data_IF_149113016429
#
_entry.id   IF_149113016429
#
_cell.length_a   1.000
_cell.length_b   1.000
_cell.length_c   1.000
_cell.angle_alpha   90.00
_cell.angle_beta   90.00
_cell.angle_gamma   90.00
#
_symmetry.space_group_name_H-M   'P 1'
#
loop_
_entity.id
_entity.type
_entity.pdbx_description
1 polymer ?
#
# COMPACT_ATOMS: atom_id res chain seq x y z
N UNK A 1 -24.36 37.40 -24.21
CA UNK A 1 -23.47 37.09 -23.34
C UNK A 1 -23.65 36.33 -22.84
N UNK A 2 -22.21 34.62 -23.22
CA UNK A 2 -21.91 33.78 -22.42
C UNK A 2 -21.17 33.65 -21.44
N UNK A 3 -21.53 33.10 -20.02
CA UNK A 3 -21.43 33.03 -18.80
C UNK A 3 -19.83 32.23 -19.11
N UNK A 4 -18.81 32.66 -18.53
CA UNK A 4 -17.20 32.32 -18.54
C UNK A 4 -17.39 31.30 -17.27
N UNK A 5 -16.84 30.00 -17.80
CA UNK A 5 -16.86 28.72 -17.29
C UNK A 5 -15.28 28.78 -16.58
N UNK A 6 -15.45 28.78 -14.92
CA UNK A 6 -14.25 28.83 -14.18
C UNK A 6 -13.85 27.67 -14.32
N UNK A 7 -12.72 27.57 -15.09
CA UNK A 7 -11.51 26.16 -15.22
C UNK A 7 -11.43 26.34 -13.56
N UNK A 8 -11.31 25.62 -12.20
CA UNK A 8 -10.00 25.22 -11.22
C UNK A 8 -8.61 25.40 -11.91
N UNK A 9 -8.37 26.14 -11.74
CA UNK A 9 -6.70 25.86 -11.37
C UNK A 9 -6.12 25.08 -10.82
N UNK A 10 -5.48 23.88 -11.70
CA UNK A 10 -4.58 22.65 -10.70
C UNK A 10 -3.94 23.47 -9.60
N UNK A 11 -4.39 22.85 -8.43
CA UNK A 11 -3.28 23.17 -7.43
C UNK A 11 -2.12 22.86 -7.16
N UNK A 12 -1.66 23.83 -6.53
CA UNK A 12 0.50 23.78 -6.83
C UNK A 12 0.47 22.78 -5.63
N UNK A 13 1.73 22.22 -5.86
CA UNK A 13 1.96 21.33 -4.75
C UNK A 13 2.15 21.85 -3.45
N UNK A 14 2.00 21.45 -2.29
CA UNK A 14 2.32 22.03 -0.83
C UNK A 14 3.71 22.69 -0.45
N UNK A 15 3.73 23.74 -0.61
CA UNK A 15 5.20 25.02 -0.21
C UNK A 15 4.92 24.46 1.55
N UNK A 16 6.39 23.63 1.67
CA UNK A 16 6.50 23.66 3.41
C UNK A 16 6.98 22.08 3.43
N UNK A 17 7.75 21.66 2.35
CA UNK A 17 8.46 20.66 2.83
C UNK A 17 10.12 20.61 2.29
N UNK A 18 10.73 21.53 2.63
CA UNK A 18 11.94 21.31 2.13
C UNK A 18 13.31 20.84 2.92
N UNK A 19 12.88 19.80 2.94
CA UNK A 19 13.83 18.68 3.36
C UNK A 19 14.52 18.13 1.38
N UNK A 20 16.25 18.12 1.42
CA UNK A 20 16.30 17.36 0.06
C UNK A 20 15.87 16.60 -0.16
N UNK A 21 14.57 16.58 -0.88
CA UNK A 21 13.71 15.54 -1.47
C UNK A 21 14.14 14.56 -2.54
N UNK A 22 15.35 13.57 -2.32
CA UNK A 22 15.84 12.81 -3.20
C UNK A 22 14.74 12.10 -4.72
N UNK A 23 15.16 11.78 -5.12
CA UNK A 23 14.41 11.40 -6.52
C UNK A 23 12.90 10.06 -5.91
N UNK A 24 11.51 9.97 -6.06
CA UNK A 24 10.80 9.38 -5.57
C UNK A 24 11.34 7.67 -6.02
N UNK A 25 11.21 6.97 -4.64
CA UNK A 25 11.03 5.40 -5.12
C UNK A 25 10.11 5.04 -6.14
N UNK A 26 8.49 5.80 -5.78
CA UNK A 26 7.44 5.18 -6.81
C UNK A 26 7.39 6.92 -7.12
N UNK A 27 7.22 7.01 -8.41
CA UNK A 27 6.07 7.74 -9.43
C UNK A 27 5.27 7.71 -10.18
N UNK A 28 3.96 8.32 -9.68
CA UNK A 28 2.77 7.95 -10.96
C UNK A 28 2.79 9.51 -11.47
N UNK A 29 2.62 9.36 -12.98
CA UNK A 29 2.60 10.57 -13.38
C UNK A 29 0.97 10.36 -14.60
N UNK A 30 -0.14 11.45 -14.19
CA UNK A 30 -0.89 11.14 -15.24
C UNK A 30 -1.80 10.41 -15.34
N UNK A 31 -1.76 9.44 -14.65
CA UNK A 31 -2.46 7.63 -14.90
C UNK A 31 -3.76 7.99 -14.64
N UNK A 32 -4.67 7.37 -15.61
CA UNK A 32 -5.58 6.41 -15.86
C UNK A 32 -5.95 5.65 -16.16
N UNK A 33 -7.40 4.99 -15.39
CA UNK A 33 -7.71 3.41 -15.45
C UNK A 33 -9.29 3.27 -15.68
N UNK A 34 -9.26 3.08 -16.76
CA UNK A 34 -10.27 2.27 -17.18
C UNK A 34 -10.92 1.42 -17.19
N UNK A 35 -12.27 0.89 -16.63
CA UNK A 35 -12.89 -0.44 -17.30
C UNK A 35 -14.05 -0.55 -17.79
N UNK A 36 -14.24 -0.61 -18.76
CA UNK A 36 -15.16 -0.48 -20.53
C UNK A 36 -15.13 1.15 -20.05
N UNK A 37 -16.45 1.77 -19.68
CA UNK A 37 -16.90 3.38 -20.10
C UNK A 37 -16.67 3.91 -17.99
N UNK A 38 -16.40 3.25 -16.87
CA UNK A 38 -16.09 3.42 -16.33
C UNK A 38 -14.30 3.92 -15.63
N UNK A 39 -14.46 4.92 -15.04
CA UNK A 39 -12.99 5.65 -15.43
C UNK A 39 -12.61 5.49 -13.48
N UNK A 40 -12.19 4.24 -13.06
CA UNK A 40 -11.37 4.12 -11.41
C UNK A 40 -10.66 5.07 -11.74
N UNK A 41 -9.62 5.47 -11.68
CA UNK A 41 -8.70 6.27 -11.83
C UNK A 41 -8.59 6.77 -13.08
N UNK A 42 -8.62 8.76 -12.61
CA UNK A 42 -8.51 10.46 -13.28
C UNK A 42 -7.33 10.86 -12.80
N UNK A 43 -6.73 11.04 -13.95
CA UNK A 43 -5.32 12.02 -14.09
C UNK A 43 -4.51 12.19 -12.59
N UNK A 44 -3.89 10.62 -12.22
CA UNK A 44 -3.23 10.55 -11.08
C UNK A 44 -2.03 10.91 -10.98
N UNK A 45 -1.38 11.99 -10.16
CA UNK A 45 -0.25 12.43 -10.07
C UNK A 45 0.06 12.05 -8.07
N UNK A 46 1.11 10.88 -8.30
CA UNK A 46 1.56 11.28 -7.04
C UNK A 46 3.45 10.15 -6.74
N UNK A 47 3.86 10.87 -5.90
CA UNK A 47 5.05 10.44 -5.55
C UNK A 47 5.59 9.65 -4.50
N UNK A 48 6.23 8.64 -3.92
CA UNK A 48 6.71 8.19 -2.89
C UNK A 48 7.82 8.12 -2.93
N UNK A 49 8.29 8.87 -1.78
CA UNK A 49 9.45 8.67 -1.16
C UNK A 49 10.53 7.73 -0.52
N UNK A 50 11.40 7.34 -0.78
CA UNK A 50 12.09 6.38 -0.06
C UNK A 50 12.12 6.33 1.77
N UNK A 51 11.78 5.51 2.46
CA UNK A 51 11.22 5.47 3.34
C UNK A 51 9.97 6.18 4.13
N UNK A 52 9.53 6.71 3.34
CA UNK A 52 7.88 7.00 3.35
C UNK A 52 7.00 6.05 3.87
N UNK A 53 6.10 6.75 4.70
CA UNK A 53 4.86 5.72 4.43
C UNK A 53 3.41 6.65 4.23
N UNK A 54 2.95 6.73 2.82
CA UNK A 54 2.08 7.19 2.32
C UNK A 54 0.65 6.19 3.11
N UNK A 55 -0.47 6.96 3.79
CA UNK A 55 -1.73 6.33 3.92
C UNK A 55 -2.89 7.06 2.91
N UNK A 56 -3.22 6.36 1.65
CA UNK A 56 -4.71 6.26 1.08
C UNK A 56 -5.55 5.98 1.50
N UNK A 57 -6.41 6.94 1.86
CA UNK A 57 -7.74 7.19 2.20
C UNK A 57 -9.05 7.84 1.34
N UNK A 58 -10.47 7.46 1.41
CA UNK A 58 -11.17 7.77 0.67
C UNK A 58 -12.42 6.72 0.90
N UNK A 59 -13.51 7.24 0.29
CA UNK A 59 -15.20 6.30 0.23
C UNK A 59 -14.43 5.00 -0.20
N UNK A 60 -15.47 3.90 -0.07
CA UNK A 60 -15.26 2.89 -0.89
C UNK A 60 -15.74 2.83 -2.40
N UNK A 61 -14.58 2.38 -3.23
CA UNK A 61 -15.25 2.58 -5.02
C UNK A 61 -14.39 3.83 -5.20
N UNK A 62 -13.42 4.52 -4.25
CA UNK A 62 -12.85 5.84 -4.87
C UNK A 62 -11.69 5.61 -5.60
N UNK A 63 -11.22 4.22 -6.04
CA UNK A 63 -9.78 3.67 -6.97
C UNK A 63 -8.37 3.33 -5.89
N UNK A 64 -8.21 3.36 -4.59
CA UNK A 64 -7.40 3.55 -4.03
C UNK A 64 -7.03 2.10 -4.22
N UNK A 65 -7.81 0.95 -4.02
CA UNK A 65 -7.71 -0.42 -4.39
C UNK A 65 -6.66 -0.60 -6.06
N UNK A 66 -7.01 -0.15 -6.78
CA UNK A 66 -7.09 -0.24 -8.34
C UNK A 66 -5.60 0.81 -8.58
N UNK A 67 -5.37 2.21 -7.37
CA UNK A 67 -4.20 2.78 -7.46
C UNK A 67 -3.23 1.86 -7.00
N UNK A 68 -3.11 0.81 -6.01
CA UNK A 68 -2.04 -0.20 -5.76
C UNK A 68 -2.04 -1.18 -6.51
N UNK A 69 -3.19 -1.59 -7.39
CA UNK A 69 -2.81 -2.89 -8.32
C UNK A 69 -2.25 -2.67 -9.35
N UNK A 70 -2.40 -1.03 -9.68
CA UNK A 70 -1.48 -0.52 -10.94
C UNK A 70 -0.45 -0.68 -10.86
N UNK A 71 0.20 -0.17 -9.65
CA UNK A 71 1.77 0.49 -8.96
C UNK A 71 2.38 -1.10 -9.32
N UNK A 72 2.03 -2.25 -8.44
CA UNK A 72 2.21 -3.87 -8.71
C UNK A 72 1.81 -4.37 -10.16
N UNK A 73 1.36 -3.50 -10.84
CA UNK A 73 1.37 -4.24 -12.29
C UNK A 73 0.47 -5.48 -12.19
N UNK A 74 -0.80 -5.39 -11.49
CA UNK A 74 -1.64 -6.33 -11.84
C UNK A 74 -3.19 -5.89 -12.10
N UNK A 75 -3.23 -4.45 -12.11
CA UNK A 75 -3.42 -3.88 -13.50
C UNK A 75 -2.75 -2.99 -14.53
N UNK A 76 -3.58 -2.97 -15.20
CA UNK A 76 -2.37 -2.13 -16.45
C UNK A 76 -3.23 -0.41 -16.82
N UNK A 77 -2.17 0.49 -16.36
CA UNK A 77 -2.89 1.77 -16.78
C UNK A 77 -3.34 1.85 -18.26
N UNK A 78 -4.83 2.60 -18.20
CA UNK A 78 -5.10 3.01 -19.43
C UNK A 78 -4.19 4.31 -20.00
N UNK A 79 -3.65 5.21 -19.42
CA UNK A 79 -3.27 6.13 -19.77
C UNK A 79 -2.28 6.71 -18.89
N UNK A 80 -0.73 7.33 -18.75
CA UNK A 80 -0.27 7.87 -17.71
C UNK A 80 0.88 6.91 -18.10
N UNK A 81 2.10 7.14 -16.73
CA UNK A 81 3.06 6.62 -16.85
C UNK A 81 3.51 6.11 -15.07
N UNK A 82 3.65 4.58 -14.68
CA UNK A 82 4.15 4.84 -13.66
C UNK A 82 5.60 4.33 -13.62
N UNK A 83 6.63 4.61 -12.68
CA UNK A 83 8.22 4.33 -12.74
C UNK A 83 8.09 3.89 -10.97
N UNK A 84 9.28 2.90 -11.18
CA UNK A 84 9.85 3.03 -9.66
C UNK A 84 10.85 2.34 -9.99
N UNK A 85 11.65 3.09 -8.54
CA UNK A 85 13.48 3.18 -8.84
C UNK A 85 13.57 3.84 -10.01
N UNK A 86 13.13 4.74 -10.60
CA UNK A 86 13.55 5.58 -11.86
C UNK A 86 12.56 4.81 -13.41
N UNK A 87 12.73 3.57 -13.21
CA UNK A 87 12.15 2.70 -14.23
C UNK A 87 10.75 2.45 -14.77
N UNK A 88 10.01 2.57 -15.50
CA UNK A 88 8.81 2.26 -15.99
C UNK A 88 8.38 0.70 -15.82
N UNK A 89 7.60 0.96 -15.18
CA UNK A 89 6.80 -0.51 -14.96
C UNK A 89 6.29 -1.50 -16.60
N UNK A 90 7.81 -2.68 -16.27
CA UNK A 90 7.41 -3.56 -17.28
C UNK A 90 6.01 -4.37 -17.37
N UNK A 91 5.45 -4.65 -19.26
CA UNK A 91 4.64 -5.22 -19.68
C UNK A 91 4.59 -6.45 -18.84
N UNK A 92 5.50 -7.69 -19.18
CA UNK A 92 5.92 -8.88 -18.83
C UNK A 92 6.88 -9.28 -18.57
N UNK A 93 7.38 -10.56 -18.77
CA UNK A 93 8.52 -11.48 -18.23
C UNK A 93 8.81 -11.22 -16.91
N UNK A 94 10.54 -11.70 -17.29
CA UNK A 94 11.32 -11.37 -16.23
C UNK A 94 11.28 -10.42 -15.31
N UNK A 95 11.37 -9.34 -16.19
CA UNK A 95 11.42 -8.10 -15.37
C UNK A 95 10.02 -7.73 -14.73
N UNK A 96 8.89 -8.34 -15.04
CA UNK A 96 7.42 -7.59 -14.04
C UNK A 96 7.83 -9.12 -12.85
N UNK A 97 8.41 -10.37 -12.62
CA UNK A 97 8.51 -10.88 -11.54
C UNK A 97 9.81 -9.99 -10.51
N UNK A 98 10.67 -9.29 -11.36
CA UNK A 98 11.50 -8.74 -10.85
C UNK A 98 11.01 -7.26 -10.35
N UNK A 99 10.00 -7.11 -10.41
CA UNK A 99 9.13 -5.44 -10.26
C UNK A 99 8.28 -6.15 -8.73
N UNK A 100 7.92 -7.28 -9.14
CA UNK A 100 7.11 -7.89 -7.89
C UNK A 100 7.75 -7.94 -7.10
N UNK A 101 8.95 -8.63 -7.33
CA UNK A 101 10.09 -9.15 -5.50
C UNK A 101 10.68 -7.53 -5.44
N UNK A 102 10.65 -6.32 -6.04
CA UNK A 102 11.27 -4.77 -5.40
C UNK A 102 10.11 -4.65 -4.70
N UNK A 103 8.83 -4.80 -5.11
CA UNK A 103 7.35 -4.03 -4.49
C UNK A 103 6.75 -5.35 -4.06
N UNK A 104 6.65 -5.31 -3.33
CA UNK A 104 6.13 -6.31 -2.17
C UNK A 104 4.43 -5.64 -1.75
N UNK A 105 3.65 -6.60 -2.10
CA UNK A 105 2.05 -6.43 -1.37
C UNK A 105 1.14 -7.22 -0.98
N UNK A 106 0.26 -6.73 -0.18
CA UNK A 106 -0.07 -7.65 1.38
C UNK A 106 -1.81 -6.87 0.89
N UNK A 107 -2.74 -8.16 0.31
CA UNK A 107 -3.83 -7.80 0.72
C UNK A 107 -5.02 -8.13 1.51
N UNK A 108 -5.68 -7.77 1.40
CA UNK A 108 -7.33 -7.53 2.38
C UNK A 108 -7.47 -9.53 2.26
N UNK A 109 -7.83 -9.83 1.40
CA UNK A 109 -8.10 -11.78 1.58
C UNK A 109 -6.55 -12.54 1.86
N UNK A 110 -5.45 -11.93 2.51
CA UNK A 110 -4.18 -12.91 2.86
C UNK A 110 -3.65 -13.39 1.77
N UNK A 111 -4.82 -14.30 0.63
CA UNK A 111 -4.13 -15.09 -0.30
C UNK A 111 -2.86 -15.91 -0.36
N UNK A 112 -2.89 -16.58 0.68
CA UNK A 112 -1.91 -18.12 1.62
C UNK A 112 -2.04 -18.60 0.65
N UNK A 113 -0.92 -19.54 0.30
CA UNK A 113 -1.19 -21.11 -0.54
C UNK A 113 -1.90 -21.72 0.62
N UNK A 114 -3.60 -22.78 0.61
CA UNK A 114 -3.90 -22.83 1.77
C UNK A 114 -3.66 -24.29 1.95
N UNK A 115 -2.06 -25.01 0.97
CA UNK A 115 -1.82 -26.47 1.34
C UNK A 115 -0.61 -26.58 1.69
N UNK A 116 0.20 -24.94 1.93
CA UNK A 116 1.38 -24.87 2.31
C UNK A 116 1.47 -24.13 4.00
N UNK A 117 2.29 -24.86 4.66
CA UNK A 117 2.33 -24.11 6.29
C UNK A 117 2.44 -22.80 6.08
N UNK A 118 3.10 -22.12 7.02
CA UNK A 118 3.17 -20.66 7.41
C UNK A 118 4.71 -20.65 6.96
N UNK A 119 5.59 -20.94 7.09
CA UNK A 119 7.00 -21.47 7.09
C UNK A 119 6.71 -21.29 5.17
N UNK A 120 6.50 -22.13 4.69
CA UNK A 120 6.53 -22.62 3.28
C UNK A 120 5.24 -21.27 2.75
N UNK A 121 5.20 -20.92 3.06
CA UNK A 121 4.09 -19.77 2.13
C UNK A 121 5.38 -18.67 2.32
N UNK A 122 6.24 -18.19 3.10
CA UNK A 122 7.22 -17.17 3.58
C UNK A 122 8.10 -17.74 2.81
N UNK A 123 9.04 -19.71 2.58
CA UNK A 123 9.89 -19.43 1.71
C UNK A 123 10.05 -19.40 -0.16
N UNK A 124 8.15 -19.85 0.15
CA UNK A 124 8.27 -20.45 -1.74
C UNK A 124 8.94 -19.39 -2.10
N UNK A 125 8.52 -17.89 -2.24
CA UNK A 125 9.05 -16.06 -3.21
C UNK A 125 10.79 -16.26 -3.60
N UNK A 126 11.49 -16.63 -2.00
CA UNK A 126 12.60 -16.35 -1.88
C UNK A 126 13.36 -17.72 -2.62
N UNK A 127 12.96 -18.90 -2.59
CA UNK A 127 13.70 -20.42 -3.49
C UNK A 127 13.27 -20.29 -4.89
N UNK A 128 12.17 -19.71 -5.31
CA UNK A 128 11.85 -20.18 -6.56
C UNK A 128 11.86 -18.72 -7.62
N UNK A 129 12.08 -17.32 -6.60
CA UNK A 129 12.04 -16.00 -7.54
C UNK A 129 13.65 -15.99 -7.61
N UNK A 130 14.10 -15.76 -6.51
CA UNK A 130 15.62 -15.60 -5.57
C UNK A 130 16.81 -16.62 -6.26
N UNK A 131 16.34 -18.01 -6.16
CA UNK A 131 17.30 -19.10 -6.10
C UNK A 131 17.87 -19.18 -4.56
N UNK A 132 17.22 -18.70 -3.57
CA UNK A 132 17.83 -18.60 -2.22
C UNK A 132 17.93 -20.59 -2.21
N UNK A 133 18.99 -20.85 -0.95
CA UNK A 133 18.96 -22.46 -0.89
C UNK A 133 17.97 -22.53 0.14
N UNK A 134 16.84 -23.53 0.26
CA UNK A 134 15.96 -23.92 1.16
C UNK A 134 16.52 -23.81 2.49
N UNK A 135 17.41 -24.14 2.88
CA UNK A 135 18.17 -24.17 4.38
C UNK A 135 18.48 -22.60 4.74
N UNK A 136 18.85 -21.85 3.81
CA UNK A 136 18.91 -20.55 4.39
C UNK A 136 17.27 -19.57 4.42
N UNK A 137 16.43 -19.62 3.23
CA UNK A 137 15.12 -19.18 3.16
C UNK A 137 14.40 -19.86 4.58
N UNK A 138 14.44 -21.19 4.84
CA UNK A 138 14.09 -21.67 5.98
C UNK A 138 14.08 -20.90 7.55
N UNK A 139 15.53 -20.48 7.41
CA UNK A 139 16.29 -20.03 8.32
C UNK A 139 15.54 -18.30 8.95
N UNK A 140 15.71 -17.41 7.44
CA UNK A 140 15.49 -16.13 7.35
C UNK A 140 13.75 -16.66 7.59
N UNK A 141 13.05 -17.32 7.12
CA UNK A 141 11.42 -17.45 7.15
C UNK A 141 11.32 -17.52 8.61
N UNK A 142 11.70 -18.24 9.48
CA UNK A 142 11.52 -18.39 10.97
C UNK A 142 11.88 -17.12 12.09
N UNK A 143 12.94 -16.65 11.36
CA UNK A 143 13.12 -15.63 11.90
C UNK A 143 12.29 -13.89 11.86
N UNK A 144 11.53 -14.04 10.51
CA UNK A 144 10.79 -13.21 9.95
C UNK A 144 9.02 -13.64 10.52
N UNK A 145 9.03 -14.55 10.97
CA UNK A 145 7.65 -15.24 11.66
C UNK A 145 7.94 -14.80 12.95
N UNK A 146 9.03 -15.08 13.35
CA UNK A 146 9.37 -14.30 15.16
C UNK A 146 8.88 -12.84 15.31
N UNK A 147 9.26 -12.29 14.24
CA UNK A 147 9.44 -10.86 13.92
C UNK A 147 7.84 -10.62 13.95
N UNK A 148 7.11 -11.12 13.00
CA UNK A 148 5.52 -10.80 13.12
C UNK A 148 4.95 -11.31 14.39
N UNK A 149 5.27 -11.86 15.30
CA UNK A 149 4.62 -12.64 16.42
C UNK A 149 3.89 -13.60 16.30
N UNK A 150 4.80 -14.44 15.51
CA UNK A 150 3.82 -16.08 15.25
C UNK A 150 4.76 -17.23 15.58
N UNK A 151 5.76 -17.28 16.45
CA UNK A 151 6.50 -17.92 16.86
C UNK A 151 5.58 -19.23 17.34
N UNK A 152 5.93 -20.42 16.91
CA UNK A 152 5.23 -22.03 17.42
C UNK A 152 4.23 -22.14 16.53
N UNK A 153 4.21 -20.98 15.35
CA UNK A 153 2.73 -21.56 14.34
C UNK A 153 3.70 -21.68 12.90
N UNK A 154 4.88 -21.70 12.82
CA UNK A 154 5.31 -21.68 11.45
C UNK A 154 4.91 -23.05 10.82
N UNK A 155 4.38 -24.03 11.39
CA UNK A 155 4.32 -25.52 10.88
C UNK A 155 2.58 -25.43 11.02
N UNK A 156 1.91 -24.21 11.14
CA UNK A 156 0.39 -24.32 10.64
C UNK A 156 -0.13 -24.09 9.63
N UNK A 157 -1.10 -24.94 9.11
CA UNK A 157 -1.45 -24.14 7.73
C UNK A 157 -2.69 -22.90 8.23
N UNK A 158 -2.94 -22.65 6.86
CA UNK A 158 -3.77 -21.49 6.92
C UNK A 158 -5.13 -21.40 7.63
N UNK A 159 -5.63 -22.97 7.41
CA UNK A 159 -6.61 -23.11 8.09
C UNK A 159 -6.79 -23.28 9.92
N UNK A 160 -5.37 -23.12 10.55
CA UNK A 160 -5.54 -23.35 11.79
C UNK A 160 -4.94 -21.91 12.30
N UNK A 161 -4.82 -21.07 11.79
CA UNK A 161 -4.35 -19.81 11.85
C UNK A 161 -5.59 -18.83 11.85
N UNK A 162 -5.67 -17.86 12.99
CA UNK A 162 -6.57 -16.75 12.88
C UNK A 162 -6.13 -15.81 11.52
N UNK A 163 -7.71 -14.96 11.22
CA UNK A 163 -7.33 -13.84 10.34
C UNK A 163 -6.30 -12.97 10.05
N UNK A 164 -5.76 -12.29 11.76
CA UNK A 164 -4.63 -11.48 12.53
C UNK A 164 -3.43 -12.53 11.93
N UNK A 165 -3.70 -13.65 12.30
CA UNK A 165 -2.52 -14.73 12.10
C UNK A 165 -2.16 -14.54 10.52
N UNK A 166 -3.01 -15.07 9.37
CA UNK A 166 -2.87 -15.24 8.32
C UNK A 166 -2.25 -13.99 7.53
N UNK A 167 -2.72 -12.63 7.70
CA UNK A 167 -2.04 -11.55 7.44
C UNK A 167 -0.73 -11.42 8.09
N UNK A 168 -0.18 -11.59 9.25
CA UNK A 168 0.88 -11.39 9.72
C UNK A 168 1.71 -12.53 8.83
N UNK A 169 1.76 -13.39 8.76
CA UNK A 169 1.81 -14.39 8.00
C UNK A 169 2.18 -13.50 6.21
N UNK A 170 1.21 -13.36 6.01
CA UNK A 170 1.29 -12.68 4.54
C UNK A 170 2.51 -11.15 4.15
N UNK A 171 2.52 -10.73 5.11
CA UNK A 171 3.25 -9.74 5.55
C UNK A 171 4.78 -10.58 5.88
N UNK A 172 5.35 -11.55 6.58
CA UNK A 172 6.49 -12.07 6.74
C UNK A 172 6.47 -12.64 5.12
N UNK A 173 5.67 -13.34 4.28
CA UNK A 173 6.58 -13.44 2.99
C UNK A 173 6.73 -12.20 2.07
N UNK A 174 5.80 -11.39 2.22
CA UNK A 174 6.63 -9.75 1.44
C UNK A 174 7.89 -9.12 1.84
N UNK A 175 7.72 -9.72 2.87
CA UNK A 175 9.37 -9.44 3.29
C UNK A 175 10.53 -10.19 3.09
N UNK A 176 10.17 -11.70 2.90
CA UNK A 176 11.32 -12.54 2.93
C UNK A 176 11.53 -12.10 1.20
N UNK A 177 10.82 -11.57 0.42
CA UNK A 177 11.58 -10.62 -1.05
C UNK A 177 12.52 -9.36 -0.58
N UNK A 178 12.50 -9.28 0.35
CA UNK A 178 13.04 -7.87 0.66
C UNK A 178 13.01 -6.84 -0.42
N UNK A 179 11.77 -6.39 -0.27
CA UNK A 179 11.30 -5.21 -1.30
C UNK A 179 11.60 -3.81 -1.06
N UNK A 180 11.62 -3.41 -1.58
CA UNK A 180 12.06 -1.88 -1.55
C UNK A 180 11.14 -1.07 -1.13
N UNK A 181 9.87 -1.71 -1.25
CA UNK A 181 8.51 -0.79 -1.10
C UNK A 181 7.33 -1.93 -0.74
N UNK A 182 7.04 -1.73 0.28
CA UNK A 182 5.25 -2.43 0.45
C UNK A 182 3.83 -1.63 0.12
N UNK A 183 3.24 -2.17 -0.41
CA UNK A 183 2.07 -2.12 -0.63
C UNK A 183 0.78 -2.69 0.14
N UNK A 184 0.32 -1.68 0.97
CA UNK A 184 -0.83 -2.61 1.56
C UNK A 184 -2.73 -2.07 1.16
N UNK A 185 -3.28 -3.13 0.92
CA UNK A 185 -4.55 -3.00 -0.04
C UNK A 185 -5.39 -3.60 0.92
N UNK A 186 -5.76 -2.15 2.10
CA UNK A 186 -7.28 -2.46 2.95
C UNK A 186 -6.58 -3.93 3.94
N UNK A 187 -5.59 -4.09 5.02
CA UNK A 187 -5.06 -5.05 5.40
C UNK A 187 -5.63 -5.63 6.69
N UNK A 188 -6.56 -4.90 6.86
CA UNK A 188 -7.15 -4.83 8.26
C UNK A 188 -8.74 -5.40 8.00
N UNK A 189 -8.80 -4.38 7.01
CA UNK A 189 -10.93 -5.27 7.11
C UNK A 189 -11.14 -6.10 6.84
N UNK A 190 -10.73 -7.14 6.65
CA UNK A 190 -10.93 -8.41 6.55
C UNK A 190 -11.23 -9.40 8.05
N UNK A 191 -10.78 -8.65 9.25
CA UNK A 191 -10.13 -8.85 10.49
C UNK A 191 -11.39 -8.15 11.57
N UNK A 192 -11.08 -9.25 12.74
CA UNK A 192 -12.30 -9.07 13.69
C UNK A 192 -11.17 -7.63 14.41
N UNK A 193 -12.29 -6.83 14.77
CA UNK A 193 -11.51 -5.74 15.95
C UNK A 193 -10.29 -5.91 17.14
N UNK A 194 -10.40 -7.37 17.58
CA UNK A 194 -9.77 -7.62 18.87
C UNK A 194 -8.15 -7.62 18.13
N UNK A 195 -8.39 -8.67 16.74
CA UNK A 195 -6.79 -8.78 15.89
C UNK A 195 -6.60 -7.37 14.98
N UNK A 196 -6.89 -6.53 14.80
CA UNK A 196 -6.47 -5.09 14.27
C UNK A 196 -5.14 -4.54 14.38
N UNK A 197 -5.30 -4.91 15.90
CA UNK A 197 -4.05 -4.44 16.46
C UNK A 197 -2.72 -5.17 16.26
N UNK A 198 -3.20 -6.17 16.43
CA UNK A 198 -2.01 -6.90 16.38
C UNK A 198 -1.01 -6.79 14.79
N UNK A 199 -2.09 -6.43 14.22
CA UNK A 199 -1.86 -5.91 12.41
C UNK A 199 -1.05 -4.98 12.56
N UNK A 200 -1.56 -3.58 12.66
CA UNK A 200 -0.99 -2.28 12.98
C UNK A 200 0.27 -1.82 13.55
N UNK A 201 0.15 -2.84 14.84
CA UNK A 201 1.69 -2.86 15.60
C UNK A 201 3.25 -3.35 14.53
N UNK A 202 2.79 -4.50 13.69
CA UNK A 202 3.95 -5.28 12.91
C UNK A 202 4.04 -3.74 11.83
N UNK A 203 3.16 -3.49 11.28
CA UNK A 203 3.02 -2.39 10.42
C UNK A 203 3.60 -0.90 10.76
N UNK A 204 3.54 -0.78 12.09
CA UNK A 204 4.20 0.29 12.90
C UNK A 204 5.64 0.36 13.02
N UNK A 205 5.84 -1.23 13.35
CA UNK A 205 7.50 -1.52 13.25
C UNK A 205 8.36 -1.34 12.01
N UNK A 206 7.52 -1.95 11.31
CA UNK A 206 8.35 -1.78 9.94
C UNK A 206 8.38 -0.22 9.17
N UNK A 207 7.26 1.03 9.48
CA UNK A 207 7.40 2.42 9.59
C UNK A 207 8.43 2.68 10.14
N UNK A 208 9.29 2.33 11.56
CA UNK A 208 10.06 2.87 12.07
C UNK A 208 11.09 2.20 12.22
N UNK A 209 11.31 0.96 11.20
CA UNK A 209 12.55 0.66 10.37
C UNK A 209 12.90 1.14 9.19
N UNK A 210 12.06 2.51 8.30
CA UNK A 210 12.29 3.03 7.43
C UNK A 210 11.66 2.23 6.17
N UNK A 211 10.83 1.69 6.10
CA UNK A 211 10.46 1.08 5.16
C UNK A 211 9.60 1.77 4.52
N UNK A 212 9.88 1.84 2.65
CA UNK A 212 8.58 2.86 2.42
C UNK A 212 7.39 2.12 1.91
N UNK A 213 6.07 2.41 2.02
CA UNK A 213 5.27 1.88 2.73
C UNK A 213 3.95 2.81 1.61
N UNK A 214 2.94 2.08 1.13
CA UNK A 214 1.61 3.03 0.65
C UNK A 214 0.47 2.21 1.28
N UNK A 215 -0.39 2.53 1.86
CA UNK A 215 -1.09 1.61 2.96
C UNK A 215 -2.62 2.41 2.49
N UNK A 216 -3.41 1.40 1.96
CA UNK A 216 -4.74 1.81 2.14
C UNK A 216 -5.55 1.14 3.10
N UNK A 217 -5.93 2.38 3.69
CA UNK A 217 -6.51 2.01 4.89
C UNK A 217 -7.90 3.04 5.48
N UNK A 218 -8.69 1.79 6.31
CA UNK A 218 -9.90 2.88 7.07
C UNK A 218 -9.48 2.74 8.41
N UNK A 219 -8.23 2.65 8.42
CA UNK A 219 -7.70 2.98 10.30
C UNK A 219 -7.32 4.11 10.45
N UNK A 220 -8.04 5.07 10.89
CA UNK A 220 -7.46 6.54 11.13
C UNK A 220 -6.46 6.81 11.95
N UNK A 221 -6.81 6.02 13.04
CA UNK A 221 -5.76 6.07 14.32
C UNK A 221 -4.37 5.94 13.63
N UNK A 222 -4.23 4.59 13.13
CA UNK A 222 -2.69 4.74 11.97
C UNK A 222 -2.38 5.98 11.02
N UNK A 223 -3.13 6.14 10.16
CA UNK A 223 -3.05 7.02 9.35
C UNK A 223 -2.43 8.67 9.71
N UNK A 224 -3.13 8.62 11.19
CA UNK A 224 -2.91 9.88 11.44
C UNK A 224 -1.20 9.74 12.70
N UNK A 225 -1.02 8.91 13.37
CA UNK A 225 0.07 8.65 14.25
C UNK A 225 1.58 7.70 13.58
N UNK A 226 1.17 7.57 12.58
CA UNK A 226 1.88 6.29 11.88
C UNK A 226 2.84 6.91 10.38
N UNK A 227 1.52 7.38 9.53
CA UNK A 227 1.83 8.07 8.29
C UNK A 227 2.72 9.28 8.52
N UNK A 228 3.37 9.64 7.23
CA UNK A 228 4.30 10.71 6.68
C UNK A 228 3.49 12.04 5.95
N UNK A 229 2.38 11.05 5.54
CA UNK A 229 1.41 11.94 4.87
C UNK A 229 0.10 11.22 4.20
N UNK A 230 -1.07 11.96 4.13
CA UNK A 230 -2.48 11.42 4.04
C UNK A 230 -2.80 11.94 2.68
N UNK A 231 -3.36 10.93 1.85
CA UNK A 231 -3.58 11.23 0.59
C UNK A 231 -5.11 10.79 0.10
N UNK A 232 -6.19 11.71 0.10
CA UNK A 232 -7.74 11.61 0.02
C UNK A 232 -8.00 11.41 -1.45
N UNK A 233 -8.45 10.17 -1.59
CA UNK A 233 -9.21 9.71 -3.01
C UNK A 233 -10.43 9.82 -2.71
N UNK A 234 -11.33 10.86 -3.98
CA UNK A 234 -12.54 10.59 -4.05
C UNK A 234 -13.46 10.30 -5.77
N UNK A 235 -14.13 9.50 -6.20
CA UNK A 235 -14.36 9.74 -7.56
C UNK A 235 -12.99 9.50 -8.39
N UNK A 236 -12.15 8.29 -8.15
CA UNK A 236 -11.01 8.11 -8.76
C UNK A 236 -9.81 9.48 -8.90
N UNK A 237 -10.46 10.56 -8.25
CA UNK A 237 -9.05 11.58 -8.47
C UNK A 237 -8.66 11.18 -7.05
N UNK A 238 -7.16 12.34 -6.60
CA UNK A 238 -6.42 12.43 -5.37
C UNK A 238 -6.56 14.12 -5.45
N UNK A 239 -7.97 14.16 -4.23
CA UNK A 239 -8.85 15.69 -3.57
C UNK A 239 -7.44 16.56 -2.86
N UNK A 240 -7.15 15.56 -1.96
CA UNK A 240 -6.13 16.61 -1.39
C UNK A 240 -4.97 15.35 -0.77
N UNK A 241 -4.03 16.02 -0.17
CA UNK A 241 -2.71 15.55 -0.17
C UNK A 241 -2.22 16.63 1.01
N UNK A 242 -1.89 16.33 2.07
CA UNK A 242 -1.47 16.99 3.14
C UNK A 242 -0.63 16.29 4.09
N UNK A 243 0.57 16.60 5.51
CA UNK A 243 0.79 15.93 6.93
C UNK A 243 0.11 15.61 7.26
N UNK A 244 -0.16 14.40 8.55
CA UNK A 244 -1.82 13.96 8.74
C UNK A 244 -2.66 14.92 9.71
N UNK A 245 -1.33 15.53 10.46
CA UNK A 245 -2.07 16.50 11.50
C UNK A 245 -2.63 17.89 10.96
N UNK A 246 -2.62 18.22 10.21
CA UNK A 246 -3.15 18.80 9.21
C UNK A 246 -4.44 18.88 8.31
N UNK A 247 -4.14 17.56 7.68
CA UNK A 247 -5.51 16.91 7.23
C UNK A 247 -6.20 16.58 8.15
N UNK A 248 -6.40 16.02 9.29
CA UNK A 248 -7.48 15.45 10.14
C UNK A 248 -7.62 17.01 11.13
N UNK A 249 -6.87 17.46 11.03
CA UNK A 249 -7.46 19.12 11.68
C UNK A 249 -8.12 20.42 10.83
N UNK A 250 -7.86 20.47 10.16
CA UNK A 250 -7.99 21.38 9.10
C UNK A 250 -7.60 20.99 7.62
N UNK A 251 -8.40 20.02 7.27
CA UNK A 251 -8.84 19.53 5.46
C UNK A 251 -9.04 20.83 4.93
N UNK A 252 -8.40 20.86 4.02
CA UNK A 252 -8.88 22.01 2.73
C UNK A 252 -10.17 21.76 2.17
N UNK A 253 -10.12 20.58 1.06
CA UNK A 253 -11.66 20.08 0.50
C UNK A 253 -12.65 19.96 1.12
N UNK A 254 -13.88 20.34 0.54
CA UNK A 254 -15.13 20.07 1.57
C UNK A 254 -15.81 18.69 1.43
N UNK A 255 -14.99 18.07 -0.02
CA UNK A 255 -15.05 16.73 0.25
C UNK A 255 -14.30 15.95 1.39
N UNK A 256 -13.20 16.78 1.53
CA UNK A 256 -12.55 15.31 2.78
C UNK A 256 -13.03 16.24 4.33
N UNK A 257 -13.48 17.16 4.30
CA UNK A 257 -14.63 17.74 5.31
C UNK A 257 -15.53 16.67 5.58
N UNK A 258 -16.10 16.06 4.63
CA UNK A 258 -17.56 15.85 5.01
C UNK A 258 -17.19 14.77 4.80
N UNK A 259 -15.95 14.08 4.10
CA UNK A 259 -15.39 12.33 4.65
C UNK A 259 -15.51 12.35 5.98
N UNK A 260 -14.45 13.01 6.74
CA UNK A 260 -13.63 13.07 8.19
C UNK A 260 -15.13 13.11 9.08
N UNK A 261 -16.31 13.63 8.55
CA UNK A 261 -17.44 14.13 9.24
C UNK A 261 -17.81 12.71 9.72
N UNK A 262 -18.35 11.88 8.81
CA UNK A 262 -18.47 11.00 8.29
C UNK A 262 -17.87 9.74 9.33
N UNK A 263 -16.93 10.09 9.15
CA UNK A 263 -15.98 8.66 9.65
C UNK A 263 -15.26 9.12 10.90
N UNK A 264 -15.13 9.58 11.33
CA UNK A 264 -14.84 10.54 12.77
C UNK A 264 -16.13 10.63 13.75
N UNK A 265 -17.65 10.21 13.10
CA UNK A 265 -18.50 10.32 14.20
C UNK A 265 -18.73 9.20 14.59
N UNK A 266 -18.29 8.23 13.97
CA UNK A 266 -18.21 6.65 14.82
C UNK A 266 -17.45 6.26 15.41
#
# INVERSE_FOLDING_TARGET
>A
MPMTDARDTPVPPPDGAAAAVGEPLISVRGVSKLFGDFAALKDIDLDIHRGEVVALIGASGSGKSTLCRCINRLETVSDGVITVDGRPLPEEGRDLARLRSEVGMVFQSFNLFPHLRAVENVTLGPMKVRGVPKAEARAEAMELLARVGLQGKEHSLPAQLSGGQQQRVAIARALAMHPKAMLFDEPTSALDPEVIKEVLDVMTELAEAGMTMLVVTHEMGFARHVCDRVVFMDSGEIVEAAEPEAFFTAPRSQRAKDFLGKVLAH
#
